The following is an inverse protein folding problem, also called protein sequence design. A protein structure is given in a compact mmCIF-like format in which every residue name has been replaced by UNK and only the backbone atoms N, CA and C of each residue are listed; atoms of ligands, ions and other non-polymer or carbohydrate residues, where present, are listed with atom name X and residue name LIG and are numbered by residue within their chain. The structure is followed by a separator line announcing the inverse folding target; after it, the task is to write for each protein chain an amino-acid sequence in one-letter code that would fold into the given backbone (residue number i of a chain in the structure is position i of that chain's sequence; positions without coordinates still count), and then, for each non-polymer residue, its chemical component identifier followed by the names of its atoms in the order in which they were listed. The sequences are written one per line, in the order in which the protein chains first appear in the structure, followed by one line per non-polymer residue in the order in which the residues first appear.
data_IF_301615571568
#
_entry.id   IF_301615571568
#
_cell.length_a   1.000
_cell.length_b   1.000
_cell.length_c   1.000
_cell.angle_alpha   90.00
_cell.angle_beta   90.00
_cell.angle_gamma   90.00
#
_symmetry.space_group_name_H-M   'P 1'
#
loop_
_entity.id
_entity.type
_entity.pdbx_description
1 polymer ?
#
# COMPACT_ATOMS: atom_id res chain seq x y z
N UNK A 1 11.30 -6.15 -0.51
CA UNK A 1 11.63 -5.00 -1.16
C UNK A 1 10.25 -4.70 -1.38
N UNK A 2 9.24 -3.55 -1.28
CA UNK A 2 7.96 -3.22 -1.35
C UNK A 2 8.40 -1.78 -2.40
N UNK A 3 7.08 -1.57 -3.11
CA UNK A 3 7.00 0.10 -4.11
C UNK A 3 6.92 1.35 -3.15
N UNK A 4 7.17 2.45 -3.66
CA UNK A 4 7.07 3.42 -3.20
C UNK A 4 5.35 4.23 -3.35
N UNK A 5 4.89 5.10 -2.83
CA UNK A 5 3.77 5.31 -3.04
C UNK A 5 3.82 6.06 -4.65
N UNK A 6 5.04 6.38 -5.19
CA UNK A 6 4.66 7.06 -6.00
C UNK A 6 4.56 6.12 -7.34
N UNK A 7 5.23 4.76 -6.98
CA UNK A 7 5.72 3.85 -8.12
C UNK A 7 3.94 3.38 -8.07
N UNK A 8 3.12 3.32 -7.24
CA UNK A 8 2.03 3.16 -6.48
C UNK A 8 1.00 3.65 -7.09
N UNK A 9 1.10 4.93 -7.84
CA UNK A 9 0.39 6.02 -8.11
C UNK A 9 0.54 6.06 -9.40
N UNK A 10 1.80 5.83 -10.00
CA UNK A 10 2.51 5.42 -11.81
C UNK A 10 1.49 4.05 -12.19
N UNK A 11 1.38 3.19 -11.29
CA UNK A 11 0.55 2.01 -11.77
C UNK A 11 -1.04 2.39 -11.66
N UNK A 12 -1.40 4.10 -11.41
CA UNK A 12 -2.79 4.12 -11.52
C UNK A 12 -3.69 3.18 -10.56
N UNK A 13 -3.15 3.21 -9.36
CA UNK A 13 -3.71 2.82 -7.40
C UNK A 13 -3.55 3.93 -6.94
N UNK A 14 -4.59 4.09 -6.09
CA UNK A 14 -4.98 5.05 -5.42
C UNK A 14 -5.40 4.58 -3.86
N UNK A 15 -5.04 3.43 -3.70
CA UNK A 15 -5.67 2.72 -2.22
C UNK A 15 -4.75 2.10 -1.90
N UNK A 16 -4.58 1.40 -0.27
CA UNK A 16 -3.74 0.78 0.38
C UNK A 16 -4.47 0.24 1.26
N UNK A 17 -4.23 -1.62 1.03
CA UNK A 17 -4.75 -2.33 2.24
C UNK A 17 -3.63 -2.30 3.27
N UNK A 18 -3.98 -2.40 4.71
CA UNK A 18 -3.47 -2.47 5.80
C UNK A 18 -3.64 -3.89 6.70
N UNK A 19 -2.82 -5.04 6.64
CA UNK A 19 -3.22 -6.30 6.72
C UNK A 19 -2.46 -6.51 8.93
N UNK A 20 -3.46 -6.85 9.29
CA UNK A 20 -2.36 -7.77 10.45
C UNK A 20 -2.38 -9.15 10.55
N UNK A 21 -1.74 -9.79 10.99
CA UNK A 21 -1.42 -11.43 11.04
C UNK A 21 -2.75 -11.96 11.76
N UNK A 22 -3.21 -10.99 12.34
CA UNK A 22 -4.96 -11.90 13.25
C UNK A 22 -6.15 -11.61 12.26
N UNK A 23 -5.79 -11.66 10.98
CA UNK A 23 -7.20 -11.13 10.21
C UNK A 23 -7.63 -9.89 10.19
N UNK A 24 -7.53 -9.13 10.77
CA UNK A 24 -7.85 -7.53 10.34
C UNK A 24 -7.36 -7.01 9.31
N UNK A 25 -8.21 -5.90 9.10
CA UNK A 25 -7.84 -5.13 8.06
C UNK A 25 -8.33 -3.62 7.42
N UNK A 26 -7.71 -2.95 7.22
CA UNK A 26 -8.18 -1.02 6.30
C UNK A 26 -8.23 -0.90 5.51
N UNK A 27 -8.52 -0.02 4.84
CA UNK A 27 -8.34 0.03 3.81
C UNK A 27 -8.21 1.85 4.02
N UNK A 28 -7.08 2.53 3.65
CA UNK A 28 -6.57 3.90 4.23
C UNK A 28 -6.51 4.57 3.04
N UNK A 29 -6.63 5.93 3.27
CA UNK A 29 -5.61 6.76 1.60
C UNK A 29 -5.13 7.33 2.20
N UNK A 30 -4.26 6.98 0.49
CA UNK A 30 -2.68 7.29 0.88
C UNK A 30 -2.12 8.64 0.65
N UNK A 31 -3.11 9.13 0.44
CA UNK A 31 -2.79 10.89 0.01
C UNK A 31 -1.67 11.88 1.16
N UNK A 32 -2.16 11.64 2.44
CA UNK A 32 -1.07 11.82 3.18
C UNK A 32 0.35 11.34 2.71
N UNK A 33 1.01 10.38 2.23
CA UNK A 33 2.10 10.23 2.00
C UNK A 33 2.45 10.51 1.00
N UNK A 34 3.83 11.20 0.73
CA UNK A 34 4.97 11.56 -0.08
C UNK A 34 5.33 10.88 -0.98
N UNK A 35 5.18 10.81 -2.39
CA UNK A 35 5.47 9.79 -3.27
C UNK A 35 6.47 8.99 -3.09
N UNK A 36 8.09 9.48 -2.10
CA UNK A 36 8.87 8.64 -1.94
C UNK A 36 9.08 8.11 -0.95
N UNK A 37 7.90 7.99 -0.07
CA UNK A 37 7.82 7.12 0.82
C UNK A 37 7.62 5.59 0.55
N UNK A 38 8.05 4.52 0.73
CA UNK A 38 7.80 3.03 0.35
C UNK A 38 6.70 2.35 1.84
N UNK A 39 6.20 1.80 0.99
CA UNK A 39 4.83 1.20 1.85
C UNK A 39 5.60 0.46 3.17
N UNK A 40 6.55 -0.62 3.15
CA UNK A 40 7.57 -1.08 4.19
C UNK A 40 7.82 -0.05 4.50
N UNK A 41 7.97 1.26 4.64
CA UNK A 41 8.53 2.44 5.81
C UNK A 41 7.38 2.65 6.73
N UNK A 42 6.10 2.06 6.51
CA UNK A 42 4.95 2.60 7.55
C UNK A 42 4.73 1.00 7.93
N UNK A 43 5.05 -0.09 7.82
CA UNK A 43 4.62 -1.32 8.31
C UNK A 43 4.90 -1.72 10.05
N UNK A 44 5.67 -1.00 10.00
CA UNK A 44 6.41 -1.23 11.70
C UNK A 44 5.48 0.09 12.41
N UNK A 45 4.42 1.08 12.02
CA UNK A 45 3.97 2.06 12.47
C UNK A 45 2.83 1.89 12.78
N UNK A 46 1.95 0.71 12.51
CA UNK A 46 0.98 -0.05 12.41
C UNK A 46 0.76 -0.51 13.84
N UNK A 47 -0.39 -0.41 14.80
CA UNK A 47 -0.77 -0.97 15.85
C UNK A 47 -2.37 -1.88 15.71
N UNK A 48 -2.16 -3.03 15.55
CA UNK A 48 -4.10 -3.60 15.19
C UNK A 48 -4.82 -3.33 16.43
N UNK A 49 -5.87 -2.22 16.12
CA UNK A 49 -6.45 -2.15 17.04
C UNK A 49 -7.24 -4.00 17.83
N UNK A 50 -7.61 -4.48 17.02
CA UNK A 50 -8.27 -5.91 17.51
C UNK A 50 -6.98 -6.92 18.27
N UNK A 51 -5.64 -6.75 18.22
CA UNK A 51 -5.57 -8.01 19.14
C UNK A 51 -4.03 -7.26 19.71
N UNK A 52 -3.70 -6.12 19.21
CA UNK A 52 -2.59 -4.85 20.06
C UNK A 52 -1.35 -4.86 19.73
N UNK A 53 -0.83 -5.94 18.55
CA UNK A 53 0.06 -6.08 18.11
C UNK A 53 0.63 -5.05 17.10
N UNK A 54 1.80 -4.67 16.94
CA UNK A 54 2.52 -4.01 16.74
C UNK A 54 3.55 -4.57 15.26
N UNK A 55 3.14 -4.06 13.68
CA UNK A 55 3.51 -4.46 12.31
C UNK A 55 1.84 -4.69 11.42
N UNK A 56 2.37 -4.19 10.06
CA UNK A 56 1.42 -5.07 9.18
C UNK A 56 1.62 -5.01 8.18
N UNK A 57 1.38 -5.72 7.54
CA UNK A 57 1.38 -5.82 5.95
C UNK A 57 0.81 -4.91 4.92
N UNK A 58 1.74 -3.83 4.70
CA UNK A 58 0.83 -2.95 3.40
C UNK A 58 0.98 -3.07 2.31
N UNK A 59 -0.49 -3.14 1.43
CA UNK A 59 -0.52 -3.33 0.10
C UNK A 59 -1.30 -2.51 -0.43
N UNK A 60 -0.72 -2.28 -2.30
CA UNK A 60 -1.34 -1.51 -2.62
C UNK A 60 -2.95 -2.40 -2.78
N UNK A 61 -4.00 -1.35 -2.76
CA UNK A 61 -5.34 -1.85 -2.69
C UNK A 61 -5.95 -1.56 -4.64
N UNK A 62 -5.87 -2.82 -5.12
CA UNK A 62 -6.34 -3.41 -6.55
C UNK A 62 -7.58 -2.62 -6.75
N UNK A 63 -8.63 -2.45 -5.90
CA UNK A 63 -10.09 -2.29 -6.73
C UNK A 63 -10.02 -0.18 -6.22
N UNK A 64 -9.12 0.22 -5.43
CA UNK A 64 -9.22 1.40 -5.54
C UNK A 64 -7.83 2.09 -6.89
N UNK A 65 -8.27 2.67 -8.07
CA UNK A 65 -7.92 3.18 -8.80
C UNK A 65 -8.32 2.77 -10.56
N UNK A 66 -7.41 2.57 -11.33
CA UNK A 66 -7.26 1.93 -12.76
C UNK A 66 -6.38 0.77 -12.48
N UNK A 67 -6.93 -0.71 -12.14
CA UNK A 67 -6.10 -1.97 -12.04
C UNK A 67 -5.78 -2.43 -13.27
N UNK A 68 -6.04 -2.08 -14.39
CA UNK A 68 -5.75 -1.76 -15.84
C UNK A 68 -4.84 -1.64 -15.86
N UNK A 69 -4.39 -0.47 -15.76
CA UNK A 69 -2.91 -0.27 -15.33
C UNK A 69 -1.58 -0.94 -14.69
N UNK A 70 -2.19 -1.79 -13.59
CA UNK A 70 -1.47 -1.68 -12.31
C UNK A 70 -1.15 -3.91 -13.18
N UNK A 71 -2.11 -3.91 -13.78
CA UNK A 71 -1.75 -5.79 -14.09
C UNK A 71 -1.29 -5.63 -16.01
N UNK A 72 -0.84 -5.01 -16.42
CA UNK A 72 0.11 -4.52 -17.84
C UNK A 72 1.27 -4.35 -17.63
N UNK A 73 2.00 -4.67 -16.49
CA UNK A 73 3.43 -4.67 -16.13
C UNK A 73 3.71 -2.82 -16.45
N UNK A 74 4.40 -2.43 -15.19
CA UNK A 74 5.10 -1.44 -15.31
C UNK A 74 6.11 -2.01 -16.03
N UNK A 75 6.52 -0.88 -17.67
CA UNK A 75 7.71 -1.48 -18.47
C UNK A 75 8.59 0.17 -17.98
N UNK A 76 9.70 -0.10 -16.91
CA UNK A 76 10.33 1.19 -16.31
C UNK A 76 10.83 1.65 -17.87
N UNK A 77 10.69 2.92 -18.61
CA UNK A 77 11.00 3.59 -19.49
C UNK A 77 12.10 4.61 -19.40
N UNK A 78 13.24 3.85 -18.95
CA UNK A 78 14.98 4.58 -19.21
C UNK A 78 15.14 5.14 -17.69
#
# INVERSE_FOLDING_TARGET
MKITFGEMREMGLRGVLVYCHCGHHVALDPDRWPDNVRLSDLEPRFICQGCGSRGADVRPDFERGNPRLAIRGYRSTT
#
